data_IF_551557621564
#
_entry.id   IF_551557621564
#
_cell.length_a   1.000
_cell.length_b   1.000
_cell.length_c   1.000
_cell.angle_alpha   90.00
_cell.angle_beta   90.00
_cell.angle_gamma   90.00
#
_symmetry.space_group_name_H-M   'P 1'
#
loop_
_entity.id
_entity.type
_entity.pdbx_description
1 polymer ?
#
# COMPACT_ATOMS: atom_id res chain seq x y z
N UNK A 1 -14.82 66.23 -80.70
CA UNK A 1 -13.68 65.13 -80.34
C UNK A 1 -13.76 65.62 -78.94
N UNK A 2 -14.34 64.19 -78.10
CA UNK A 2 -14.15 64.34 -76.59
C UNK A 2 -13.48 63.11 -76.49
N UNK A 3 -12.29 63.39 -75.56
CA UNK A 3 -12.30 62.57 -73.91
C UNK A 3 -11.09 61.71 -74.31
N UNK A 4 -9.54 61.23 -73.82
CA UNK A 4 -9.13 60.35 -73.03
C UNK A 4 -7.64 60.98 -72.28
N UNK A 5 -8.16 61.32 -70.98
CA UNK A 5 -7.19 61.19 -70.35
C UNK A 5 -7.39 60.34 -69.42
N UNK A 6 -6.03 59.20 -69.60
CA UNK A 6 -5.57 58.02 -68.93
C UNK A 6 -5.12 58.40 -67.07
N UNK A 7 -6.14 59.01 -66.29
CA UNK A 7 -5.14 58.76 -65.56
C UNK A 7 -5.17 57.28 -64.47
N UNK A 8 -3.96 56.86 -65.12
CA UNK A 8 -3.73 55.21 -64.28
C UNK A 8 -3.66 56.21 -62.49
N UNK A 9 -4.48 55.47 -62.08
CA UNK A 9 -4.69 55.74 -60.66
C UNK A 9 -3.42 55.00 -59.89
N UNK A 10 -2.49 55.68 -59.48
CA UNK A 10 -1.21 54.75 -58.72
C UNK A 10 -2.04 54.46 -57.59
N UNK A 11 -2.81 53.37 -57.28
CA UNK A 11 -2.88 52.93 -55.71
C UNK A 11 -1.30 52.89 -55.41
N UNK A 12 -1.31 54.06 -54.45
CA UNK A 12 0.09 54.22 -53.25
C UNK A 12 -0.17 53.27 -52.41
N UNK A 13 0.55 52.33 -52.24
CA UNK A 13 0.58 51.27 -51.19
C UNK A 13 0.76 52.14 -49.61
N UNK A 14 -0.02 52.61 -49.22
CA UNK A 14 -0.19 53.18 -48.00
C UNK A 14 -0.26 52.17 -47.02
N UNK A 15 0.35 51.32 -46.48
CA UNK A 15 -0.04 50.02 -45.83
C UNK A 15 1.46 48.85 -45.40
N UNK A 16 2.72 49.85 -45.07
CA UNK A 16 3.74 48.88 -44.51
C UNK A 16 3.84 49.09 -43.01
N UNK A 17 3.84 48.02 -42.01
CA UNK A 17 4.36 48.38 -40.64
C UNK A 17 5.52 49.53 -40.55
N UNK A 18 5.32 50.77 -38.94
CA UNK A 18 6.42 50.87 -38.88
C UNK A 18 7.79 50.65 -37.81
N UNK A 19 8.73 50.56 -37.72
CA UNK A 19 9.82 49.79 -37.25
C UNK A 19 9.36 50.36 -35.62
N UNK A 20 8.72 50.96 -35.28
CA UNK A 20 8.52 50.94 -33.96
C UNK A 20 7.29 50.22 -33.81
N UNK A 21 6.22 50.25 -34.47
CA UNK A 21 5.34 48.91 -34.50
C UNK A 21 5.95 47.45 -34.45
N UNK A 22 6.47 47.58 -35.11
CA UNK A 22 7.41 45.99 -35.55
C UNK A 22 8.50 45.89 -33.70
N UNK A 23 8.81 46.18 -33.77
CA UNK A 23 9.71 46.62 -32.35
C UNK A 23 8.55 46.12 -31.17
N UNK A 24 7.58 46.55 -31.22
CA UNK A 24 6.13 46.53 -29.83
C UNK A 24 6.19 45.21 -30.38
N UNK A 25 5.67 44.97 -31.11
CA UNK A 25 5.09 43.31 -31.79
C UNK A 25 5.74 42.64 -31.13
N UNK A 26 7.30 42.36 -31.51
CA UNK A 26 8.57 41.52 -31.41
C UNK A 26 8.27 41.31 -29.36
N UNK A 27 8.34 43.04 -28.92
CA UNK A 27 8.52 42.89 -27.34
C UNK A 27 7.48 41.80 -26.35
N UNK A 28 6.20 42.18 -27.02
CA UNK A 28 4.81 41.53 -26.69
C UNK A 28 5.34 40.33 -26.97
N UNK A 29 5.53 39.88 -28.26
CA UNK A 29 5.87 37.85 -28.41
C UNK A 29 6.34 37.40 -27.91
N UNK A 30 7.78 38.39 -27.20
CA UNK A 30 9.03 37.30 -26.85
C UNK A 30 8.63 37.39 -24.98
N UNK A 31 7.49 38.64 -24.32
CA UNK A 31 6.82 38.53 -23.04
C UNK A 31 6.01 37.23 -23.37
N UNK A 32 5.20 36.62 -23.77
CA UNK A 32 4.01 36.10 -24.11
C UNK A 32 4.88 34.66 -23.84
N UNK A 33 6.13 34.47 -24.78
CA UNK A 33 6.47 33.04 -24.70
C UNK A 33 7.05 32.70 -23.82
N UNK A 34 8.06 33.66 -22.54
CA UNK A 34 8.60 33.66 -21.33
C UNK A 34 7.14 33.48 -20.47
N UNK A 35 6.23 33.69 -20.54
CA UNK A 35 5.54 33.76 -19.73
C UNK A 35 4.74 32.37 -20.10
N UNK A 36 4.31 31.96 -21.35
CA UNK A 36 3.93 30.80 -21.73
C UNK A 36 5.14 29.41 -20.90
N UNK A 37 5.97 29.44 -21.36
CA UNK A 37 7.12 28.59 -20.73
C UNK A 37 7.32 28.63 -19.88
N UNK A 38 7.05 29.65 -19.03
CA UNK A 38 7.53 29.76 -17.68
C UNK A 38 6.38 28.94 -16.53
N UNK A 39 5.12 28.73 -17.19
CA UNK A 39 3.88 28.03 -16.63
C UNK A 39 4.17 26.70 -17.16
N UNK A 40 4.46 26.38 -18.13
CA UNK A 40 4.58 24.96 -18.62
C UNK A 40 4.72 23.64 -17.72
N UNK A 41 6.09 24.26 -17.14
CA UNK A 41 6.81 23.24 -15.84
C UNK A 41 5.40 22.88 -14.75
N UNK A 42 5.22 23.73 -14.19
CA UNK A 42 3.81 24.18 -13.40
C UNK A 42 3.27 23.49 -13.48
N UNK A 43 2.22 23.66 -14.21
CA UNK A 43 1.09 22.75 -15.28
C UNK A 43 0.89 21.41 -15.30
N UNK A 44 2.34 20.71 -16.20
CA UNK A 44 2.83 19.76 -15.73
C UNK A 44 2.68 18.80 -14.59
N UNK A 45 3.46 19.29 -13.89
CA UNK A 45 3.91 18.62 -11.99
C UNK A 45 2.33 18.89 -11.39
N UNK A 46 1.51 19.73 -11.93
CA UNK A 46 0.42 19.62 -10.87
C UNK A 46 -1.08 18.27 -11.77
N UNK A 47 0.12 18.19 -12.95
CA UNK A 47 -0.81 17.37 -13.89
C UNK A 47 -0.50 15.43 -13.51
N UNK A 48 0.78 15.78 -13.20
CA UNK A 48 1.33 14.31 -12.82
C UNK A 48 1.08 14.28 -11.08
N UNK A 49 1.04 15.23 -10.52
CA UNK A 49 0.66 15.20 -9.01
C UNK A 49 -0.93 14.87 -8.83
N UNK A 50 -1.86 15.28 -9.33
CA UNK A 50 -3.63 15.19 -9.75
C UNK A 50 -3.06 13.75 -9.83
N UNK A 51 -2.78 12.87 -11.17
CA UNK A 51 -2.35 11.71 -11.58
C UNK A 51 -1.60 10.38 -10.46
N UNK A 52 -0.62 11.18 -9.91
CA UNK A 52 0.08 10.21 -8.54
C UNK A 52 -1.16 9.73 -7.77
N UNK A 53 -2.20 10.93 -7.42
CA UNK A 53 -3.07 11.21 -6.05
C UNK A 53 -3.97 10.26 -6.37
N UNK A 54 -4.42 10.51 -7.46
CA UNK A 54 -5.81 9.42 -8.02
C UNK A 54 -5.36 7.93 -7.75
N UNK A 55 -4.04 7.57 -8.21
CA UNK A 55 -4.21 6.38 -8.26
C UNK A 55 -3.43 5.93 -7.00
N UNK A 56 -3.16 6.40 -6.07
CA UNK A 56 -2.79 6.47 -4.69
C UNK A 56 -4.06 6.25 -3.88
N UNK A 57 -5.20 6.77 -4.25
CA UNK A 57 -6.50 6.94 -3.84
C UNK A 57 -7.45 5.41 -4.41
N UNK A 58 -6.95 5.10 -5.14
CA UNK A 58 -7.76 3.73 -6.23
C UNK A 58 -7.42 2.53 -4.70
N UNK A 59 -5.53 2.26 -5.49
CA UNK A 59 -5.09 1.76 -5.18
C UNK A 59 -5.08 1.29 -3.72
N UNK A 60 -5.58 2.37 -2.86
CA UNK A 60 -5.90 2.45 -1.28
C UNK A 60 -6.65 1.42 -0.79
N UNK A 61 -7.46 2.19 -1.92
CA UNK A 61 -9.05 1.30 -1.58
C UNK A 61 -9.41 -0.18 -1.80
N UNK A 62 -8.33 -0.45 -2.87
CA UNK A 62 -8.00 -1.87 -3.34
C UNK A 62 -7.46 -2.77 -2.29
N UNK A 63 -6.48 -2.39 -1.76
CA UNK A 63 -5.34 -2.92 -0.90
C UNK A 63 -6.51 -2.80 0.98
N UNK A 64 -6.96 -2.05 0.82
CA UNK A 64 -7.74 -1.74 2.11
C UNK A 64 -8.87 -2.77 2.24
N UNK A 65 -9.12 -3.08 1.02
CA UNK A 65 -10.69 -4.15 0.89
C UNK A 65 -10.07 -5.37 0.63
N UNK A 66 -9.14 -5.64 -0.04
CA UNK A 66 -8.24 -7.26 -0.44
C UNK A 66 -8.03 -7.38 1.40
N UNK A 67 -7.09 -6.79 1.91
CA UNK A 67 -6.85 -7.01 3.41
C UNK A 67 -8.03 -7.01 4.52
N UNK A 68 -9.19 -6.48 4.30
CA UNK A 68 -9.89 -6.40 5.37
C UNK A 68 -11.19 -7.89 4.60
N UNK A 69 -11.14 -7.87 3.83
CA UNK A 69 -11.60 -9.03 3.43
C UNK A 69 -10.97 -11.05 3.50
N UNK A 70 -9.71 -10.39 3.62
CA UNK A 70 -9.06 -12.41 3.84
C UNK A 70 -8.84 -12.33 2.62
N UNK A 71 -8.64 -11.78 1.44
CA UNK A 71 -8.87 -12.18 -0.16
C UNK A 71 -7.48 -13.06 -0.62
N UNK A 72 -8.26 -14.19 -0.86
CA UNK A 72 -7.25 -15.11 -1.83
C UNK A 72 -7.29 -15.45 -3.38
N UNK A 73 -7.76 -15.35 -3.78
CA UNK A 73 -8.06 -15.02 -5.41
C UNK A 73 -7.19 -14.40 -6.12
N UNK A 74 -6.39 -13.36 -5.57
CA UNK A 74 -5.97 -11.75 -6.63
C UNK A 74 -4.36 -12.37 -7.20
N UNK A 75 -4.02 -13.33 -7.85
CA UNK A 75 -3.07 -13.16 -8.49
C UNK A 75 -2.10 -12.78 -9.25
N UNK A 76 -3.08 -11.84 -9.90
CA UNK A 76 -2.46 -10.57 -10.54
C UNK A 76 -1.61 -9.62 -9.58
N UNK A 77 -1.93 -9.68 -8.20
CA UNK A 77 -0.84 -8.98 -7.42
C UNK A 77 0.61 -9.32 -7.57
N UNK A 78 1.07 -10.34 -7.96
CA UNK A 78 2.32 -10.78 -8.28
C UNK A 78 2.99 -9.61 -9.17
N UNK A 79 2.45 -9.09 -10.03
CA UNK A 79 3.05 -8.17 -11.23
C UNK A 79 3.28 -7.17 -11.12
N UNK A 80 2.75 -6.32 -9.69
CA UNK A 80 2.52 -5.38 -9.07
C UNK A 80 3.31 -5.04 -8.20
N UNK A 81 3.36 -6.59 -7.06
CA UNK A 81 4.38 -6.09 -5.58
C UNK A 81 5.78 -6.84 -6.44
N UNK A 82 7.22 -5.59 -5.97
CA UNK A 82 8.16 -6.28 -6.58
C UNK A 82 8.98 -6.75 -5.05
N UNK A 83 9.01 -7.03 -3.89
CA UNK A 83 8.74 -7.22 -2.93
C UNK A 83 7.85 -6.79 -1.81
N UNK A 84 8.20 -7.87 -0.58
CA UNK A 84 7.45 -7.62 0.62
C UNK A 84 8.91 -7.88 1.79
N UNK A 85 8.75 -6.62 2.63
CA UNK A 85 10.09 -6.66 3.36
C UNK A 85 8.95 -6.98 4.78
N UNK A 86 9.87 -8.07 5.65
CA UNK A 86 8.98 -7.61 7.14
C UNK A 86 10.81 -7.69 8.12
N UNK A 87 10.92 -6.34 8.46
CA UNK A 87 12.05 -6.11 10.08
C UNK A 87 11.40 -5.86 11.08
N UNK A 88 11.78 -7.24 11.90
CA UNK A 88 11.57 -7.21 13.30
C UNK A 88 12.32 -6.93 14.12
N UNK A 89 11.96 -6.41 15.29
CA UNK A 89 12.77 -5.66 16.83
C UNK A 89 14.09 -6.24 16.31
N UNK A 90 14.79 -7.52 16.51
CA UNK A 90 15.70 -7.75 16.63
C UNK A 90 16.86 -7.35 15.22
N UNK A 91 16.20 -6.60 14.29
CA UNK A 91 16.64 -5.69 12.79
C UNK A 91 17.04 -6.91 12.09
N UNK A 92 16.40 -8.41 11.75
CA UNK A 92 16.58 -9.58 11.37
C UNK A 92 15.32 -8.78 9.92
N UNK A 93 15.89 -9.11 8.59
CA UNK A 93 15.49 -9.03 7.53
C UNK A 93 14.77 -10.00 6.78
N UNK A 94 13.64 -10.19 6.59
CA UNK A 94 13.16 -10.93 5.78
C UNK A 94 11.77 -10.27 4.55
N UNK A 95 12.48 -10.55 3.05
CA UNK A 95 12.50 -10.49 1.79
C UNK A 95 11.55 -11.04 0.86
N UNK A 96 10.27 -11.25 0.48
CA UNK A 96 9.40 -11.57 0.01
C UNK A 96 9.27 -11.81 -1.41
N UNK A 97 9.57 -12.25 -2.85
CA UNK A 97 9.41 -11.57 -3.72
C UNK A 97 9.09 -12.42 -4.87
N UNK A 98 7.82 -12.03 -5.97
CA UNK A 98 7.19 -13.31 -6.79
C UNK A 98 8.54 -13.65 -7.91
N UNK A 99 9.54 -13.99 -7.50
CA UNK A 99 10.60 -14.28 -8.46
C UNK A 99 11.30 -15.37 -7.87
N UNK A 100 11.63 -16.81 -8.66
CA UNK A 100 12.09 -17.65 -8.47
C UNK A 100 13.33 -17.41 -7.50
N UNK A 101 13.81 -18.06 -6.56
CA UNK A 101 14.92 -17.80 -5.83
C UNK A 101 16.00 -19.34 -6.76
N UNK A 102 17.37 -18.26 -6.47
CA UNK A 102 18.46 -19.32 -6.90
C UNK A 102 19.53 -19.15 -6.32
N UNK A 103 20.70 -19.51 -6.54
CA UNK A 103 21.66 -20.32 -5.70
C UNK A 103 22.62 -18.49 -5.23
N UNK A 104 22.55 -18.61 -4.27
CA UNK A 104 23.39 -16.85 -3.84
C UNK A 104 22.12 -16.14 -3.35
N UNK A 105 21.11 -16.22 -3.48
CA UNK A 105 20.03 -14.92 -3.39
C UNK A 105 19.88 -14.93 -1.72
N UNK A 106 19.31 -14.06 -2.04
CA UNK A 106 18.83 -13.88 -0.03
C UNK A 106 17.47 -13.51 -0.11
N UNK A 107 16.39 -13.55 -1.05
CA UNK A 107 15.38 -13.18 -1.18
C UNK A 107 14.49 -14.80 -1.19
N UNK A 108 13.24 -14.95 -0.29
CA UNK A 108 12.05 -16.15 -0.09
C UNK A 108 11.24 -15.39 -1.62
N UNK A 109 11.08 -16.81 -1.87
CA UNK A 109 10.37 -16.81 -2.96
C UNK A 109 8.77 -17.03 -2.49
N UNK A 110 7.44 -16.22 -3.21
CA UNK A 110 6.06 -16.26 -3.05
C UNK A 110 5.38 -17.78 -3.32
N UNK A 111 4.73 -18.31 -2.61
CA UNK A 111 4.65 -19.94 -3.17
C UNK A 111 3.95 -19.45 -4.03
N UNK A 112 4.56 -20.27 -5.23
CA UNK A 112 3.92 -20.29 -6.85
C UNK A 112 2.26 -20.53 -6.72
N UNK A 113 2.23 -19.78 -7.62
CA UNK A 113 0.29 -20.15 -7.73
C UNK A 113 -0.46 -19.66 -6.46
N UNK A 114 -0.51 -19.11 -5.49
CA UNK A 114 -0.96 -18.15 -5.00
C UNK A 114 -0.50 -17.20 -4.07
N UNK A 115 0.26 -16.65 -5.11
CA UNK A 115 0.91 -15.29 -4.69
C UNK A 115 0.43 -13.95 -4.62
N UNK A 116 -1.01 -14.27 -4.93
CA UNK A 116 -1.91 -12.61 -4.00
C UNK A 116 -1.96 -13.27 -2.81
N UNK A 117 -2.65 -14.48 -2.59
CA UNK A 117 -3.19 -14.65 -1.19
C UNK A 117 -1.54 -14.70 -0.13
N UNK A 118 -0.64 -15.08 -0.54
CA UNK A 118 0.81 -14.65 0.21
C UNK A 118 1.14 -13.31 0.31
N UNK A 119 0.50 -12.37 -0.59
CA UNK A 119 1.00 -10.60 -0.42
C UNK A 119 0.42 -10.69 0.07
N UNK A 120 -1.28 -10.86 -0.05
CA UNK A 120 -2.55 -10.52 1.33
C UNK A 120 -2.04 -11.13 3.22
N UNK A 121 -1.62 -12.32 2.77
CA UNK A 121 -1.28 -13.16 4.19
C UNK A 121 -0.14 -12.07 4.94
N UNK A 122 1.09 -11.64 4.08
CA UNK A 122 1.91 -11.29 4.83
C UNK A 122 1.59 -9.56 5.21
N UNK A 123 0.89 -9.21 4.29
CA UNK A 123 0.78 -7.40 4.52
C UNK A 123 -0.56 -7.66 5.53
N UNK A 124 -1.10 -8.56 6.14
CA UNK A 124 -2.32 -8.63 7.24
C UNK A 124 -1.71 -8.94 8.46
N UNK A 125 -0.58 -9.42 8.36
CA UNK A 125 0.21 -9.98 9.87
C UNK A 125 0.53 -8.49 10.41
N UNK A 126 0.33 -9.16 11.79
CA UNK A 126 0.19 -8.56 13.19
C UNK A 126 1.56 -7.48 13.53
N UNK A 127 1.37 -6.48 14.02
CA UNK A 127 3.20 -5.84 13.84
C UNK A 127 3.48 -6.45 15.41
N UNK A 128 2.74 -7.33 16.36
CA UNK A 128 3.31 -7.96 17.40
C UNK A 128 3.60 -9.33 17.59
N UNK A 129 3.14 -10.03 15.67
CA UNK A 129 3.42 -11.35 16.17
C UNK A 129 5.07 -11.48 16.05
N UNK A 130 4.93 -12.71 16.98
CA UNK A 130 6.44 -13.31 17.52
C UNK A 130 7.04 -14.29 16.19
N UNK A 131 7.98 -13.42 15.23
CA UNK A 131 8.38 -14.07 14.32
C UNK A 131 10.07 -14.55 14.60
N UNK A 132 10.04 -16.19 14.25
CA UNK A 132 11.05 -16.69 14.87
C UNK A 132 11.95 -16.91 14.01
N UNK A 133 11.81 -17.05 12.12
CA UNK A 133 12.54 -17.26 11.47
C UNK A 133 11.72 -16.60 10.28
N UNK A 134 12.03 -17.58 9.16
CA UNK A 134 11.43 -16.42 7.80
C UNK A 134 10.22 -16.78 7.60
N UNK A 135 9.84 -17.89 8.04
CA UNK A 135 8.53 -18.62 7.92
C UNK A 135 7.61 -18.57 8.73
N UNK A 136 7.73 -18.63 10.21
CA UNK A 136 7.75 -19.38 11.53
C UNK A 136 7.13 -18.57 12.46
N UNK A 137 5.87 -18.20 13.08
CA UNK A 137 5.70 -17.51 13.96
C UNK A 137 5.60 -18.60 15.26
N UNK A 138 5.66 -17.89 16.52
CA UNK A 138 6.21 -18.85 17.44
C UNK A 138 4.85 -18.39 18.79
N UNK A 139 4.26 -17.28 18.44
CA UNK A 139 3.15 -16.65 19.65
C UNK A 139 2.68 -15.68 18.89
N UNK A 140 0.90 -16.77 18.36
CA UNK A 140 -0.39 -16.17 18.38
C UNK A 140 -1.29 -16.97 18.36
N UNK A 141 -2.51 -17.31 18.76
CA UNK A 141 -3.10 -15.72 18.88
C UNK A 141 -2.99 -15.60 20.79
N UNK A 142 -1.78 -14.60 21.17
CA UNK A 142 -1.77 -15.12 23.05
C UNK A 142 -1.86 -13.32 23.02
N UNK A 143 -2.97 -13.09 23.48
CA UNK A 143 -3.26 -11.84 24.06
C UNK A 143 -2.55 -10.66 24.54
N UNK A 144 -1.05 -11.07 24.51
CA UNK A 144 0.04 -10.51 24.78
C UNK A 144 1.04 -11.49 24.86
N UNK A 145 2.06 -11.43 24.02
CA UNK A 145 3.21 -12.31 24.05
C UNK A 145 4.35 -12.01 25.13
N UNK A 146 4.21 -10.89 25.74
CA UNK A 146 5.13 -10.58 26.62
C UNK A 146 6.87 -10.27 26.10
N UNK A 147 6.52 -10.13 24.26
CA UNK A 147 8.09 -10.58 24.07
C UNK A 147 8.34 -9.13 23.40
N UNK A 148 7.82 -8.40 23.76
CA UNK A 148 7.96 -6.65 23.00
C UNK A 148 8.66 -7.12 21.58
N UNK A 149 8.63 -7.98 20.88
CA UNK A 149 8.45 -7.71 19.74
C UNK A 149 7.84 -7.52 18.60
N UNK A 150 8.23 -6.57 17.31
CA UNK A 150 7.48 -5.99 16.98
C UNK A 150 7.95 -6.28 14.90
N UNK A 151 7.07 -6.29 14.28
CA UNK A 151 7.20 -6.18 13.03
C UNK A 151 6.74 -5.12 12.24
N UNK A 152 8.09 -4.35 11.51
CA UNK A 152 7.63 -3.54 10.09
C UNK A 152 7.51 -4.11 9.09
N UNK A 153 6.39 -4.29 8.44
CA UNK A 153 5.78 -5.03 7.11
C UNK A 153 5.53 -3.40 6.02
N UNK A 154 6.42 -4.33 4.94
CA UNK A 154 7.26 -2.93 3.75
C UNK A 154 7.01 -3.37 2.74
N UNK A 155 6.01 -3.30 1.61
CA UNK A 155 6.01 -3.51 0.32
C UNK A 155 6.37 -2.70 -0.62
N UNK A 156 6.83 -3.29 -1.66
CA UNK A 156 7.72 -2.29 -2.95
C UNK A 156 6.35 -2.22 -3.96
N UNK A 157 5.51 -1.56 -4.24
CA UNK A 157 4.51 -2.03 -5.04
C UNK A 157 4.28 -0.38 -6.14
N UNK A 158 4.35 -1.46 -7.98
CA UNK A 158 3.55 -0.67 -8.60
C UNK A 158 2.17 -0.27 -8.97
N UNK A 159 1.82 0.80 -9.32
CA UNK A 159 0.89 1.09 -9.53
C UNK A 159 0.06 0.22 -9.96
N UNK A 160 -1.46 -0.36 -9.64
CA UNK A 160 -2.13 -1.17 -10.13
C UNK A 160 -3.25 -0.47 -11.31
N UNK A 161 -3.55 0.50 -10.17
CA UNK A 161 -4.40 1.36 -11.12
C UNK A 161 -3.57 2.03 -12.31
N UNK A 162 -4.09 2.75 -13.32
CA UNK A 162 -3.05 3.44 -14.71
C UNK A 162 -3.32 3.17 -15.73
N UNK A 163 -2.58 4.05 -16.54
CA UNK A 163 -2.89 4.03 -17.93
C UNK A 163 -2.14 2.48 -18.93
N UNK A 164 -2.66 1.82 -19.32
CA UNK A 164 -2.58 1.04 -20.18
C UNK A 164 -0.80 0.81 -20.69
N UNK A 165 -0.49 1.78 -21.50
CA UNK A 165 0.61 2.31 -21.97
C UNK A 165 1.93 2.06 -20.39
N UNK A 166 1.51 2.43 -19.09
CA UNK A 166 2.54 2.13 -17.72
C UNK A 166 2.40 0.29 -17.61
N UNK A 167 1.41 -0.32 -18.02
CA UNK A 167 1.63 -1.44 -17.29
C UNK A 167 2.07 -2.61 -18.71
N UNK A 168 2.63 -2.33 -19.96
CA UNK A 168 3.81 -3.10 -20.28
C UNK A 168 4.58 -3.76 -19.60
N UNK A 169 5.45 -4.51 -20.14
CA UNK A 169 6.45 -5.33 -19.39
C UNK A 169 7.67 -4.33 -19.94
N UNK A 170 7.93 -3.42 -21.00
CA UNK A 170 8.86 -2.05 -20.77
C UNK A 170 8.68 -1.10 -19.92
N UNK A 171 7.68 -1.50 -19.87
CA UNK A 171 7.42 0.51 -18.35
C UNK A 171 7.78 0.05 -17.18
N UNK A 172 8.11 -1.61 -16.70
CA UNK A 172 7.74 -1.49 -15.96
C UNK A 172 8.98 -0.84 -15.10
N UNK A 173 10.06 -0.43 -15.34
CA UNK A 173 11.01 -0.01 -14.36
C UNK A 173 10.50 2.12 -14.30
N UNK A 174 10.09 2.16 -15.63
CA UNK A 174 9.36 3.88 -15.33
C UNK A 174 7.39 4.08 -14.75
N UNK A 175 7.36 2.85 -14.34
CA UNK A 175 5.97 2.66 -14.16
C UNK A 175 5.93 3.38 -12.81
N UNK A 176 5.06 4.10 -12.60
CA UNK A 176 4.80 4.68 -11.25
C UNK A 176 4.71 3.69 -10.14
N UNK A 177 5.56 4.21 -8.86
CA UNK A 177 5.58 3.15 -7.76
C UNK A 177 5.28 3.78 -6.30
N UNK A 178 5.12 2.93 -5.46
CA UNK A 178 4.98 3.64 -4.23
C UNK A 178 5.75 2.34 -3.19
N UNK A 179 5.78 2.93 -1.77
CA UNK A 179 6.04 2.15 -0.59
C UNK A 179 4.90 1.95 0.16
N UNK A 180 4.26 0.91 0.61
CA UNK A 180 3.11 0.43 1.09
C UNK A 180 3.70 -0.09 2.39
N UNK A 181 3.45 0.29 3.54
CA UNK A 181 3.63 0.07 4.92
C UNK A 181 2.21 -0.16 5.46
N UNK A 182 2.28 -1.63 5.80
CA UNK A 182 1.09 -2.22 6.74
C UNK A 182 1.21 -2.49 8.25
N UNK A 183 0.29 -1.69 8.68
CA UNK A 183 -0.41 -1.72 10.26
C UNK A 183 -1.26 -2.47 10.73
N UNK A 184 -1.08 -3.79 11.35
CA UNK A 184 -2.47 -4.27 11.74
C UNK A 184 -2.00 -4.30 13.17
N UNK A 185 -3.04 -4.50 14.22
CA UNK A 185 -3.04 -4.11 15.29
C UNK A 185 -4.10 -4.58 16.11
N UNK A 186 -4.81 -5.18 17.44
CA UNK A 186 -5.89 -5.12 17.52
C UNK A 186 -5.96 -3.95 18.32
N UNK A 187 -7.47 -3.44 18.61
CA UNK A 187 -8.01 -2.28 18.85
C UNK A 187 -7.49 -2.20 20.51
N UNK A 188 -6.88 -1.37 21.03
CA UNK A 188 -6.66 -0.71 22.14
C UNK A 188 -7.84 -1.22 22.77
N UNK A 189 -8.45 -1.26 24.39
CA UNK A 189 -9.24 -0.80 25.20
C UNK A 189 -8.63 -0.16 26.41
N UNK A 190 -9.46 0.13 27.31
CA UNK A 190 -9.50 0.65 28.92
C UNK A 190 -8.98 -0.78 29.26
N UNK A 191 -9.06 -2.05 28.88
CA UNK A 191 -8.31 -3.30 30.14
C UNK A 191 -6.32 -2.98 29.88
N UNK A 192 -6.18 -2.39 28.91
CA UNK A 192 -4.78 -2.06 28.05
C UNK A 192 -4.23 -0.72 29.42
N UNK A 193 -4.86 -0.13 30.02
CA UNK A 193 -4.21 0.88 30.89
C UNK A 193 -5.03 0.38 32.05
N UNK A 194 -5.20 -0.25 32.61
CA UNK A 194 -5.41 -0.68 34.26
C UNK A 194 -4.54 -2.00 34.32
N UNK A 195 -3.90 -2.09 35.48
CA UNK A 195 -3.16 -3.26 35.83
C UNK A 195 -4.10 -4.27 36.25
N UNK A 196 -4.56 -5.33 35.48
CA UNK A 196 -5.98 -5.66 35.53
C UNK A 196 -5.02 -7.41 35.84
N UNK A 197 -3.37 -7.32 35.13
CA UNK A 197 -2.88 -8.63 35.38
C UNK A 197 -2.25 -8.50 37.11
N UNK A 198 -2.51 -7.58 37.79
CA UNK A 198 -2.05 -7.42 38.92
C UNK A 198 -3.04 -7.66 40.06
N UNK A 199 -4.76 -7.99 39.56
CA UNK A 199 -5.63 -8.04 41.00
C UNK A 199 -5.96 -9.28 41.25
N UNK A 200 -5.52 -9.60 42.64
CA UNK A 200 -6.27 -11.27 42.78
C UNK A 200 -7.43 -11.36 42.62
N UNK A 201 -7.59 -12.28 41.97
CA UNK A 201 -9.19 -12.55 41.42
C UNK A 201 -10.28 -13.14 42.00
N UNK A 202 -10.42 -12.02 42.79
CA UNK A 202 -11.69 -12.98 44.01
C UNK A 202 -12.93 -12.32 43.65
N UNK A 203 -13.23 -11.24 42.93
CA UNK A 203 -14.58 -11.03 42.43
C UNK A 203 -14.31 -11.52 40.71
N UNK A 204 -15.91 -11.77 40.75
CA UNK A 204 -16.57 -11.56 39.20
C UNK A 204 -16.39 -10.86 38.08
N UNK A 205 -16.56 -9.50 39.06
CA UNK A 205 -16.41 -8.13 37.82
C UNK A 205 -14.95 -7.74 37.21
N UNK A 206 -13.73 -8.25 37.85
CA UNK A 206 -12.81 -8.26 36.97
C UNK A 206 -12.61 -9.42 36.36
N UNK A 207 -13.20 -10.35 36.25
CA UNK A 207 -12.76 -11.54 35.25
C UNK A 207 -13.62 -11.35 33.96
N UNK A 208 -15.08 -10.67 33.91
CA UNK A 208 -15.99 -9.93 32.65
C UNK A 208 -14.94 -9.29 31.94
N UNK A 209 -14.25 -8.17 32.85
CA UNK A 209 -13.64 -6.95 32.10
C UNK A 209 -12.64 -7.31 31.46
N UNK A 210 -11.99 -8.63 31.62
CA UNK A 210 -10.75 -9.02 31.41
C UNK A 210 -10.98 -10.18 30.24
N UNK A 211 -12.44 -10.62 30.43
CA UNK A 211 -12.50 -11.24 29.33
C UNK A 211 -13.25 -10.61 28.11
N UNK A 212 -13.96 -9.58 28.43
CA UNK A 212 -14.03 -8.56 27.29
C UNK A 212 -12.82 -7.50 26.74
N UNK A 213 -11.99 -7.37 27.70
CA UNK A 213 -10.52 -7.11 26.55
C UNK A 213 -10.15 -8.13 25.98
N UNK A 214 -10.34 -9.34 26.36
CA UNK A 214 -9.75 -10.40 25.11
C UNK A 214 -10.18 -10.57 24.42
N UNK A 215 -11.56 -10.58 23.87
CA UNK A 215 -12.61 -10.30 22.75
C UNK A 215 -12.59 -9.70 22.33
N UNK A 216 -12.40 -8.41 22.87
CA UNK A 216 -11.76 -7.08 22.16
C UNK A 216 -10.89 -7.61 21.21
N UNK A 217 -9.77 -7.77 21.79
CA UNK A 217 -8.40 -7.67 21.32
C UNK A 217 -8.36 -9.16 20.36
N UNK A 218 -9.00 -10.09 20.48
CA UNK A 218 -9.35 -11.52 19.33
C UNK A 218 -10.23 -10.91 17.86
N UNK A 219 -10.83 -9.98 18.01
CA UNK A 219 -11.55 -9.82 16.69
C UNK A 219 -11.52 -8.37 16.39
N UNK A 220 -11.25 -7.16 16.98
CA UNK A 220 -11.45 -6.19 16.28
C UNK A 220 -9.66 -5.61 16.24
N UNK A 221 -9.62 -5.34 14.96
CA UNK A 221 -8.26 -4.45 14.31
C UNK A 221 -8.45 -3.54 14.54
N UNK A 222 -7.48 -2.44 13.99
CA UNK A 222 -7.29 -1.52 13.70
C UNK A 222 -6.45 -1.80 12.42
N UNK A 223 -6.49 -1.50 11.32
CA UNK A 223 -5.76 -1.41 9.50
C UNK A 223 -5.24 -0.04 9.19
N UNK A 224 -4.13 0.03 9.52
CA UNK A 224 -3.64 1.16 8.89
C UNK A 224 -2.46 0.90 7.94
N UNK A 225 -2.78 1.57 6.35
CA UNK A 225 -1.75 1.41 5.17
C UNK A 225 -1.39 2.92 5.20
N UNK A 226 -0.08 3.05 4.79
CA UNK A 226 0.71 4.11 5.02
C UNK A 226 1.49 4.08 3.53
N UNK A 227 0.90 5.04 2.31
CA UNK A 227 1.33 4.91 0.70
C UNK A 227 2.46 5.98 1.01
N UNK A 228 3.32 6.02 0.13
CA UNK A 228 4.58 6.77 0.47
C UNK A 228 4.78 7.08 -1.34
N UNK A 229 5.26 8.10 -1.38
CA UNK A 229 5.90 7.83 -2.83
C UNK A 229 6.73 9.27 -3.54
N UNK A 230 7.22 9.58 -4.60
CA UNK A 230 7.68 8.53 -5.68
C UNK A 230 8.89 7.60 -4.88
N UNK A 231 8.89 6.24 -5.17
CA UNK A 231 10.31 5.39 -4.47
C UNK A 231 10.97 5.55 -5.27
N UNK A 232 12.33 5.93 -4.89
CA UNK A 232 13.69 6.21 -5.93
C UNK A 232 14.83 5.31 -5.50
N UNK A 233 14.84 4.67 -5.88
CA UNK A 233 16.66 3.68 -6.18
C UNK A 233 17.82 4.99 -5.86
N UNK A 234 18.39 5.27 -4.75
CA UNK A 234 19.64 5.44 -4.68
C UNK A 234 20.93 4.65 -4.31
N UNK A 235 21.71 4.09 -5.43
CA UNK A 235 22.67 3.35 -5.00
C UNK A 235 21.95 1.58 -5.08
N UNK A 236 21.90 1.11 -3.95
CA UNK A 236 21.50 -0.28 -3.39
C UNK A 236 20.15 0.02 -2.43
N UNK A 237 20.08 1.78 -2.05
CA UNK A 237 19.19 1.82 -1.10
C UNK A 237 17.41 2.57 -1.77
N UNK A 238 16.49 2.05 -1.59
CA UNK A 238 15.48 2.30 -1.63
C UNK A 238 14.79 3.15 -0.66
N UNK A 239 14.81 4.32 -1.23
CA UNK A 239 14.03 5.83 -0.37
C UNK A 239 12.70 6.45 -0.72
N UNK A 240 11.44 6.37 -0.12
CA UNK A 240 10.89 6.75 -0.24
C UNK A 240 10.32 8.56 -0.46
N UNK A 241 9.86 9.31 -1.66
CA UNK A 241 9.97 10.63 -1.61
C UNK A 241 9.38 11.28 -0.27
N UNK A 242 8.75 12.50 -0.48
CA UNK A 242 8.31 13.15 0.40
C UNK A 242 6.67 13.15 0.83
N UNK A 243 5.88 12.94 -0.44
CA UNK A 243 4.53 12.36 -0.45
C UNK A 243 4.08 11.16 0.48
N UNK A 244 2.86 11.29 1.17
CA UNK A 244 2.43 10.50 2.14
C UNK A 244 1.17 10.21 2.12
N UNK A 245 0.32 9.00 1.97
CA UNK A 245 -1.32 9.43 2.20
C UNK A 245 -1.10 8.20 3.04
N UNK A 246 -2.42 8.52 3.95
CA UNK A 246 -2.48 7.24 5.14
C UNK A 246 -4.26 6.91 5.18
N UNK A 247 -4.34 5.43 4.81
CA UNK A 247 -5.62 4.47 4.85
C UNK A 247 -5.91 4.05 6.82
N UNK A 248 -7.03 4.13 6.64
CA UNK A 248 -7.16 3.35 8.25
C UNK A 248 -8.16 3.09 8.55
N UNK A 249 -8.81 1.85 8.86
CA UNK A 249 -10.29 1.16 9.10
C UNK A 249 -10.05 0.45 10.34
N UNK A 250 -11.12 0.23 11.07
CA UNK A 250 -11.30 -1.03 11.90
C UNK A 250 -12.00 -1.67 11.46
N UNK A 251 -11.64 -3.31 11.36
CA UNK A 251 -12.34 -4.49 10.73
C UNK A 251 -12.77 -5.03 12.26
N UNK A 252 -13.88 -5.60 11.93
CA UNK A 252 -14.20 -6.60 13.12
C UNK A 252 -14.60 -8.29 12.80
N UNK A 253 -13.56 -9.00 12.92
CA UNK A 253 -13.58 -10.66 12.68
C UNK A 253 -12.49 -10.67 13.31
N UNK A 254 -12.19 -12.28 13.46
CA UNK A 254 -10.95 -12.87 13.75
C UNK A 254 -10.06 -12.84 12.62
N UNK A 255 -8.66 -13.15 13.28
CA UNK A 255 -7.56 -13.11 12.45
C UNK A 255 -6.60 -14.36 12.16
N UNK A 256 -6.41 -15.20 11.19
CA UNK A 256 -6.20 -16.83 11.57
C UNK A 256 -5.00 -16.64 10.57
N UNK A 257 -4.12 -17.44 11.14
CA UNK A 257 -2.83 -17.75 10.05
C UNK A 257 -3.20 -19.05 9.62
N UNK A 258 -2.61 -19.47 7.93
CA UNK A 258 -2.81 -20.32 7.42
C UNK A 258 -1.45 -20.79 6.46
N UNK A 259 -1.54 -22.19 6.27
CA UNK A 259 -0.55 -23.05 5.43
C UNK A 259 -1.31 -22.40 4.11
N UNK A 260 -0.17 -21.87 3.34
CA UNK A 260 -0.16 -21.76 1.77
C UNK A 260 -0.06 -22.77 0.93
N UNK A 261 0.36 -24.07 1.38
CA UNK A 261 1.20 -24.87 0.55
C UNK A 261 -0.03 -25.91 -0.30
N UNK A 262 0.15 -25.69 -1.22
CA UNK A 262 -0.66 -26.44 -2.55
C UNK A 262 -1.32 -27.51 -2.24
N UNK A 263 0.24 -27.98 -1.86
CA UNK A 263 0.01 -29.70 -2.11
C UNK A 263 -0.52 -30.13 -0.66
N UNK A 264 -0.86 -29.62 -0.16
CA UNK A 264 -1.88 -29.82 1.34
C UNK A 264 -3.82 -29.52 1.00
N UNK A 265 -4.53 -30.20 1.38
CA UNK A 265 -5.64 -30.11 0.86
C UNK A 265 -6.56 -29.08 1.50
N UNK A 266 -7.69 -28.50 0.94
CA UNK A 266 -8.29 -26.85 1.39
C UNK A 266 -9.13 -27.50 2.28
N UNK A 267 -9.12 -26.92 3.10
CA UNK A 267 -10.46 -27.41 4.09
C UNK A 267 -11.63 -27.65 3.85
N UNK A 268 -11.90 -29.04 3.74
CA UNK A 268 -13.66 -29.10 3.42
C UNK A 268 -14.69 -28.18 3.23
N UNK A 269 -15.17 -28.19 4.83
CA UNK A 269 -16.04 -27.19 4.79
C UNK A 269 -15.96 -25.57 5.00
N UNK A 270 -14.89 -25.01 4.30
CA UNK A 270 -14.79 -23.70 4.25
C UNK A 270 -14.25 -23.36 3.32
N UNK A 271 -13.81 -24.74 1.70
CA UNK A 271 -12.89 -23.99 1.13
C UNK A 271 -11.31 -23.01 0.82
N UNK A 272 -10.77 -23.16 2.24
CA UNK A 272 -9.77 -22.22 2.40
C UNK A 272 -8.82 -23.26 2.70
N UNK A 273 -7.55 -22.44 2.67
CA UNK A 273 -6.21 -22.83 2.95
C UNK A 273 -6.35 -23.20 4.84
N UNK A 274 -5.71 -24.70 5.32
CA UNK A 274 -5.89 -25.30 6.56
C UNK A 274 -5.27 -23.93 7.79
N UNK A 275 -5.59 -23.62 8.30
CA UNK A 275 -5.01 -22.80 9.63
C UNK A 275 -3.86 -23.70 10.19
N UNK A 276 -3.10 -22.69 10.43
CA UNK A 276 -1.56 -23.21 11.11
C UNK A 276 -0.84 -21.86 11.70
N UNK A 277 -1.12 -22.14 12.82
CA UNK A 277 -0.77 -21.03 13.98
C UNK A 277 0.87 -20.40 13.61
N UNK A 278 1.50 -21.40 13.14
CA UNK A 278 2.77 -21.01 12.66
C UNK A 278 3.52 -20.69 11.70
N UNK A 279 2.39 -20.44 10.60
CA UNK A 279 2.23 -20.08 9.66
C UNK A 279 2.29 -18.47 9.65
N UNK A 280 3.69 -17.72 8.65
CA UNK A 280 3.42 -16.08 8.40
C UNK A 280 2.37 -15.08 8.00
N UNK A 281 1.38 -16.23 7.23
CA UNK A 281 0.44 -15.82 6.83
C UNK A 281 -0.46 -15.63 7.15
N UNK A 282 -1.57 -14.19 7.24
CA UNK A 282 -2.77 -14.49 8.27
C UNK A 282 -3.98 -13.78 7.43
N UNK A 283 -4.70 -14.10 7.63
CA UNK A 283 -6.03 -13.87 7.47
C UNK A 283 -7.15 -13.11 7.63
N UNK A 284 -7.78 -11.92 7.81
CA UNK A 284 -8.85 -11.95 8.18
C UNK A 284 -10.45 -12.67 7.68
N UNK A 285 -11.25 -12.92 8.37
CA UNK A 285 -12.14 -13.53 8.17
C UNK A 285 -13.47 -12.65 8.96
N UNK A 286 -13.95 -12.08 8.14
CA UNK A 286 -15.22 -11.16 8.36
C UNK A 286 -16.22 -11.60 9.11
N UNK A 287 -16.61 -11.42 9.88
CA UNK A 287 -18.30 -11.58 10.89
C UNK A 287 -17.76 -13.06 11.53
N UNK A 288 -16.13 -13.71 11.41
CA UNK A 288 -16.34 -14.71 11.81
C UNK A 288 -15.94 -14.07 13.49
N UNK A 289 -16.32 -14.53 14.56
CA UNK A 289 -15.45 -14.30 16.23
C UNK A 289 -14.95 -15.30 16.72
N UNK A 290 -13.54 -15.17 17.29
CA UNK A 290 -13.19 -15.97 18.26
C UNK A 290 -13.38 -15.68 19.69
N UNK A 291 -13.80 -16.60 20.13
CA UNK A 291 -14.36 -16.69 21.62
C UNK A 291 -12.82 -17.01 22.91
N UNK A 292 -12.38 -16.22 23.64
CA UNK A 292 -11.84 -16.80 24.68
C UNK A 292 -12.00 -17.54 25.43
N UNK A 293 -10.92 -18.89 25.40
CA UNK A 293 -11.63 -20.22 25.80
C UNK A 293 -11.81 -19.27 27.60
N UNK A 294 -13.04 -19.29 27.61
CA UNK A 294 -13.24 -19.29 29.79
C UNK A 294 -12.67 -20.44 30.08
N UNK A 295 -11.71 -20.39 31.01
CA UNK A 295 -11.23 -21.34 32.05
C UNK A 295 -12.49 -21.52 33.02
N UNK A 296 -13.06 -22.41 32.79
CA UNK A 296 -13.71 -23.26 33.57
C UNK A 296 -13.03 -23.71 35.10
N UNK A 297 -13.41 -23.09 35.62
CA UNK A 297 -12.91 -23.09 37.26
C UNK A 297 -13.14 -24.67 37.92
N UNK A 298 -12.26 -25.08 37.36
CA UNK A 298 -12.30 -26.62 39.00
C UNK A 298 -12.33 -25.81 39.83
#
# INVERSE_FOLDING_TARGET
>A
MKLRNNKAAYLRGRGGFTMVELAICLGIIAFALVAIIGVLPIGINVQKDNREETIINQDGMYWMEAIRSGATGMNDLADHVTFIEIRNSNSQVYRWEPVPTGAGDSHIELPRGVQGAAIIGLLSMPVQADLVGPVTVRNWPQVDTGSGEYNLIRAKVRAISGSAVDKGEAAKEMAFSYRLTSEVRPIRTSGDWGDLTGRVWDNIGDKLELDANRFSKLNFYEIKLTFQWPEYKFGDEERPGPNKKVFRTVVAGRLVNRNLNLLNPLDMATGQFQEDVTSPFFFFEPNKFSVPRVARGQ
#
